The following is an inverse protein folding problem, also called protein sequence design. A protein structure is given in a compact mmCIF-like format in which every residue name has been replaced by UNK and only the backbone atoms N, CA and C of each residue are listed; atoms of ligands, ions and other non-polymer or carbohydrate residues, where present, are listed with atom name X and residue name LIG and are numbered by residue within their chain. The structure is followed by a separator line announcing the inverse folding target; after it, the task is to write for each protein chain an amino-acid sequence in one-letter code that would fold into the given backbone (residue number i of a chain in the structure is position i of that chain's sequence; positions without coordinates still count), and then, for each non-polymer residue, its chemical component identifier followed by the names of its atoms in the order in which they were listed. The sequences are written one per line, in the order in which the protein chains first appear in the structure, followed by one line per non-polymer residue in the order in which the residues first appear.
data_IF_788884644098
#
_entry.id   IF_788884644098
#
_cell.length_a   1.000
_cell.length_b   1.000
_cell.length_c   1.000
_cell.angle_alpha   90.00
_cell.angle_beta   90.00
_cell.angle_gamma   90.00
#
_symmetry.space_group_name_H-M   'P 1'
#
loop_
_entity.id
_entity.type
_entity.pdbx_description
1 polymer ?
#
# COMPACT_ATOMS: atom_id res chain seq x y z
N UNK A 1 -1.72 -2.74 5.80
CA UNK A 1 -1.82 -2.09 4.60
C UNK A 1 -1.30 -3.29 3.39
N UNK A 2 -1.74 -3.47 2.16
CA UNK A 2 -1.49 -4.42 1.37
C UNK A 2 -0.87 -3.21 -0.07
N UNK A 3 0.46 -4.39 -0.22
CA UNK A 3 0.81 -3.76 -1.30
C UNK A 3 0.55 -4.83 -2.69
N UNK A 4 0.08 -4.60 -3.60
CA UNK A 4 -0.28 -6.21 -4.47
C UNK A 4 0.29 -5.24 -5.80
N UNK A 5 1.06 -6.08 -6.99
CA UNK A 5 0.50 -5.99 -8.29
C UNK A 5 -0.41 -6.95 -8.95
N UNK A 6 -1.16 -6.29 -9.90
CA UNK A 6 -2.53 -6.57 -10.13
C UNK A 6 -2.29 -7.28 -11.82
N UNK A 7 -1.95 -8.30 -11.58
CA UNK A 7 -1.64 -9.53 -13.09
C UNK A 7 -3.16 -9.16 -14.13
N UNK A 8 -3.50 -9.18 -14.15
CA UNK A 8 -4.80 -8.37 -14.94
C UNK A 8 -4.85 -7.11 -15.55
N UNK A 9 -3.66 -6.45 -14.79
CA UNK A 9 -3.43 -4.86 -15.20
C UNK A 9 -2.22 -4.92 -16.28
N UNK A 10 -1.52 -5.78 -15.88
CA UNK A 10 0.13 -6.55 -16.29
C UNK A 10 0.04 -6.71 -17.66
N UNK A 11 -0.56 -8.29 -17.40
CA UNK A 11 -0.74 -8.88 -18.31
C UNK A 11 -1.59 -8.96 -19.25
N UNK A 12 -3.06 -8.47 -19.16
CA UNK A 12 -3.94 -7.96 -20.04
C UNK A 12 -4.29 -6.46 -19.92
N UNK A 13 -5.23 -5.96 -21.03
CA UNK A 13 -5.78 -4.85 -20.86
C UNK A 13 -4.72 -3.90 -21.06
N UNK A 14 -4.61 -2.43 -20.31
CA UNK A 14 -4.13 -1.34 -20.26
C UNK A 14 -1.90 -1.88 -20.40
N UNK A 15 -1.85 -3.38 -19.53
CA UNK A 15 -0.27 -4.00 -20.45
C UNK A 15 0.69 -3.25 -18.86
N UNK A 16 0.66 -2.60 -17.82
CA UNK A 16 1.25 -1.66 -17.23
C UNK A 16 2.33 -2.33 -16.13
N UNK A 17 3.37 -3.31 -16.70
CA UNK A 17 4.04 -3.89 -16.10
C UNK A 17 4.70 -3.61 -14.55
N UNK A 18 4.94 -2.55 -14.68
CA UNK A 18 5.43 -1.85 -13.15
C UNK A 18 4.50 -1.42 -12.37
N UNK A 19 3.07 -1.78 -12.32
CA UNK A 19 1.90 -1.14 -11.49
C UNK A 19 1.53 -1.95 -10.00
N UNK A 20 1.84 -0.90 -9.35
CA UNK A 20 1.95 -1.83 -7.90
C UNK A 20 1.05 -0.47 -7.59
N UNK A 21 -0.29 -1.06 -6.49
CA UNK A 21 -1.31 -0.97 -6.03
C UNK A 21 -1.54 -0.73 -4.20
N UNK A 22 -1.11 0.06 -4.04
CA UNK A 22 -1.11 0.16 -2.17
C UNK A 22 -2.40 0.41 -1.11
N UNK A 23 -3.09 -0.30 -0.60
CA UNK A 23 -4.42 -0.29 -0.05
C UNK A 23 -3.91 -0.06 1.20
N UNK A 24 -5.03 0.41 1.93
CA UNK A 24 -4.75 0.39 3.79
C UNK A 24 -5.91 0.94 4.11
N UNK A 25 -6.58 0.48 5.12
CA UNK A 25 -7.79 0.93 6.39
C UNK A 25 -7.13 1.12 7.81
N UNK A 26 -7.36 1.82 8.11
CA UNK A 26 -7.16 2.28 9.93
C UNK A 26 -8.40 2.24 10.71
N UNK A 27 -8.38 2.18 12.10
CA UNK A 27 -8.80 2.02 13.00
C UNK A 27 -8.71 2.26 14.43
N UNK A 28 -9.49 2.64 15.46
CA UNK A 28 -9.10 2.85 16.47
C UNK A 28 -7.37 3.74 17.00
N UNK A 29 -6.50 3.47 17.23
CA UNK A 29 -5.39 4.49 17.85
C UNK A 29 -4.76 4.84 16.59
N UNK A 30 -4.93 3.80 15.26
CA UNK A 30 -4.61 3.83 13.89
C UNK A 30 -5.01 5.54 13.43
N UNK A 31 -5.99 5.63 13.46
CA UNK A 31 -6.84 7.16 13.18
C UNK A 31 -5.72 8.15 14.16
N UNK A 32 -5.61 8.40 15.23
CA UNK A 32 -4.53 9.42 15.40
C UNK A 32 -3.14 9.63 14.45
N UNK A 33 -2.94 10.57 14.19
CA UNK A 33 -2.34 11.39 13.26
C UNK A 33 -1.05 10.80 12.98
N UNK A 34 -0.17 10.80 14.63
CA UNK A 34 1.23 11.35 14.54
C UNK A 34 1.23 9.20 15.52
N UNK A 35 0.33 7.78 15.56
CA UNK A 35 0.56 7.15 15.85
C UNK A 35 0.57 6.97 14.18
N UNK A 36 -0.51 6.45 13.37
CA UNK A 36 -0.36 6.50 12.31
C UNK A 36 0.79 6.80 11.04
N UNK A 37 1.24 8.24 11.19
CA UNK A 37 2.63 8.39 10.77
C UNK A 37 3.63 7.94 11.61
N UNK A 38 4.06 7.45 12.42
CA UNK A 38 5.17 6.78 12.80
C UNK A 38 4.88 5.22 12.50
N UNK A 39 3.78 4.84 12.45
CA UNK A 39 3.23 3.56 11.51
C UNK A 39 3.42 2.79 10.38
N UNK A 40 3.14 3.92 9.58
CA UNK A 40 3.70 3.96 7.94
C UNK A 40 4.85 4.04 7.52
N UNK A 41 5.62 4.81 8.99
CA UNK A 41 7.22 5.06 8.47
C UNK A 41 7.89 3.86 8.64
N UNK A 42 7.48 2.85 9.41
CA UNK A 42 8.24 1.65 9.89
C UNK A 42 8.07 0.66 9.03
N UNK A 43 6.62 0.79 8.35
CA UNK A 43 6.08 -0.71 7.26
C UNK A 43 7.00 0.09 6.17
N UNK A 44 7.16 0.97 5.67
CA UNK A 44 8.10 1.63 4.27
C UNK A 44 9.60 1.66 4.94
N UNK A 45 9.81 1.56 5.92
CA UNK A 45 11.46 1.62 6.49
C UNK A 45 12.12 0.06 6.03
N UNK A 46 11.66 -0.92 5.54
CA UNK A 46 11.41 -2.31 5.32
C UNK A 46 11.84 -2.56 4.18
N UNK A 47 12.06 -1.61 2.96
CA UNK A 47 12.67 -1.75 1.47
C UNK A 47 14.33 -1.72 1.11
#
# INVERSE_FOLDING_TARGET
VIEAQHLCMMMRGAEKQNSVTTTSAMSGQLMDKTTRAEFMRLINATE
#
